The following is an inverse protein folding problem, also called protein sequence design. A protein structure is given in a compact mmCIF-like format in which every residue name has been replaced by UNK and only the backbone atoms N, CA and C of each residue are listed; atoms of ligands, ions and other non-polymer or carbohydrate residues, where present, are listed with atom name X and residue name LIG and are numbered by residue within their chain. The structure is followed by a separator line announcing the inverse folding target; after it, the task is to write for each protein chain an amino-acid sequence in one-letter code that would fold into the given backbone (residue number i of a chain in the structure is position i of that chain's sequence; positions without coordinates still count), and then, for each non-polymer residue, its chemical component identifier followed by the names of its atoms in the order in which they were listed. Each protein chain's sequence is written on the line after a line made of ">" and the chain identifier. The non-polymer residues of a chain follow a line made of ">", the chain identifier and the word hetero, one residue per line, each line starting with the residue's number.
data_IF_382982669670
#
_entry.id   IF_382982669670
#
_cell.length_a   1.000
_cell.length_b   1.000
_cell.length_c   1.000
_cell.angle_alpha   90.00
_cell.angle_beta   90.00
_cell.angle_gamma   90.00
#
_symmetry.space_group_name_H-M   'P 1'
#
loop_
_entity.id
_entity.type
_entity.pdbx_description
1 polymer ?
#
# COMPACT_ATOMS: atom_id res chain seq x y z
N UNK A 1 17.48 14.20 -0.08
CA UNK A 1 16.46 12.90 -0.38
C UNK A 1 17.63 11.68 -0.58
N UNK A 2 17.87 10.51 -0.27
CA UNK A 2 18.72 9.30 -0.11
C UNK A 2 17.64 8.06 -0.36
N UNK A 3 17.85 7.52 -1.97
CA UNK A 3 17.25 6.30 -2.39
C UNK A 3 15.42 6.33 -2.33
N UNK A 4 15.06 8.01 -2.51
CA UNK A 4 13.88 8.20 -2.91
C UNK A 4 13.03 8.76 -1.81
N UNK A 5 14.01 9.13 -0.45
CA UNK A 5 13.59 9.00 0.94
C UNK A 5 13.73 10.64 1.47
N UNK A 6 12.77 10.94 2.30
CA UNK A 6 13.17 12.88 3.02
C UNK A 6 14.02 11.73 4.59
N UNK A 7 14.59 12.07 4.71
CA UNK A 7 15.84 11.98 6.24
C UNK A 7 15.15 13.36 6.51
N UNK A 8 14.66 13.09 7.96
CA UNK A 8 14.72 14.21 9.19
C UNK A 8 15.28 13.58 10.58
N UNK A 9 15.23 14.80 11.17
CA UNK A 9 15.81 14.58 12.52
C UNK A 9 14.06 13.35 13.28
N UNK A 10 13.29 13.11 12.43
CA UNK A 10 12.31 12.26 13.19
C UNK A 10 12.66 10.41 12.16
N UNK A 11 13.37 10.68 11.63
CA UNK A 11 13.44 9.27 10.42
C UNK A 11 13.48 9.53 8.99
N UNK A 12 13.75 8.34 8.58
CA UNK A 12 13.19 8.35 7.04
C UNK A 12 11.26 8.94 6.80
N UNK A 13 10.94 9.15 5.92
CA UNK A 13 10.07 9.69 5.27
C UNK A 13 9.51 9.50 4.35
N UNK A 14 8.39 8.67 3.59
CA UNK A 14 8.24 8.39 2.34
C UNK A 14 8.02 9.95 1.32
N UNK A 15 8.96 9.93 0.59
CA UNK A 15 9.05 11.23 -0.25
C UNK A 15 7.52 11.51 -0.59
N UNK A 16 7.51 12.82 -0.14
CA UNK A 16 5.48 13.02 -0.03
C UNK A 16 5.27 13.22 -1.48
N UNK A 17 5.78 13.35 -2.73
CA UNK A 17 5.52 13.09 -3.78
C UNK A 17 4.96 11.47 -4.03
N UNK A 18 5.30 10.64 -3.74
CA UNK A 18 5.35 9.10 -3.37
C UNK A 18 3.77 9.07 -2.66
N UNK A 19 3.72 9.62 -1.44
CA UNK A 19 2.47 9.63 -0.78
C UNK A 19 1.16 10.50 -1.80
N UNK A 20 1.65 11.06 -2.43
CA UNK A 20 0.38 11.70 -3.03
C UNK A 20 0.37 10.56 -4.44
N UNK A 21 1.05 11.03 -4.72
CA UNK A 21 0.63 9.04 -5.74
C UNK A 21 -0.07 7.83 -5.21
N UNK A 22 0.28 7.52 -4.37
CA UNK A 22 -0.76 6.23 -3.02
C UNK A 22 -1.91 7.14 -3.56
N UNK A 23 -1.86 8.49 -2.22
CA UNK A 23 -3.41 8.92 -2.37
C UNK A 23 -4.53 8.75 -3.70
N UNK A 24 -4.02 9.32 -4.25
CA UNK A 24 -4.83 9.86 -6.00
C UNK A 24 -4.66 8.14 -6.68
N UNK A 25 -3.57 6.96 -6.12
CA UNK A 25 -4.17 5.79 -6.96
C UNK A 25 -6.10 5.42 -6.95
N UNK A 26 -6.32 5.09 -7.77
CA UNK A 26 -7.19 4.89 -8.30
C UNK A 26 -7.77 3.34 -8.26
N UNK A 27 -8.99 2.78 -7.61
CA UNK A 27 -9.23 1.33 -7.90
C UNK A 27 -8.99 0.27 -8.79
N UNK A 28 -8.38 -0.37 -8.29
CA UNK A 28 -7.69 -1.29 -9.23
C UNK A 28 -8.58 -1.72 -10.49
N UNK A 29 -8.50 -2.09 -11.24
CA UNK A 29 -9.47 -2.51 -12.18
C UNK A 29 -9.38 -3.90 -12.68
N UNK A 30 -7.96 -4.60 -12.49
CA UNK A 30 -7.42 -5.78 -12.99
C UNK A 30 -6.50 -6.48 -11.72
N UNK A 31 -6.52 -7.86 -12.26
CA UNK A 31 -5.59 -8.83 -11.21
C UNK A 31 -3.39 -7.91 -11.26
N UNK A 32 -3.86 -7.48 -12.17
CA UNK A 32 -2.32 -6.87 -12.44
C UNK A 32 -2.23 -5.34 -12.07
N UNK A 33 -3.04 -4.46 -11.92
CA UNK A 33 -2.64 -3.16 -10.84
C UNK A 33 -2.94 -3.72 -9.40
N UNK A 34 -3.60 -4.75 -9.05
CA UNK A 34 -3.71 -5.56 -7.91
C UNK A 34 -2.72 -5.32 -7.32
N UNK A 35 -1.19 -6.16 -8.29
CA UNK A 35 0.18 -6.88 -7.68
C UNK A 35 0.74 -5.22 -8.17
N UNK A 36 0.78 -4.88 -8.80
CA UNK A 36 1.64 -2.94 -8.61
C UNK A 36 0.85 -2.49 -7.80
N UNK A 37 0.18 -2.61 -6.85
CA UNK A 37 -0.34 -1.31 -6.10
C UNK A 37 0.23 -2.55 -4.71
N UNK A 38 0.04 -3.88 -4.76
CA UNK A 38 0.46 -4.67 -3.65
C UNK A 38 1.82 -4.65 -3.40
N UNK A 39 3.24 -4.39 -4.50
CA UNK A 39 4.12 -4.93 -4.79
C UNK A 39 5.04 -3.32 -3.78
N UNK A 40 3.90 -2.36 -3.94
CA UNK A 40 4.51 -0.97 -3.39
C UNK A 40 4.55 -0.63 -1.92
N UNK A 41 2.78 -1.91 -1.66
CA UNK A 41 2.59 -0.91 -0.44
C UNK A 41 3.48 -2.21 0.21
N UNK A 42 3.50 -3.20 -0.13
CA UNK A 42 4.73 -4.67 0.28
C UNK A 42 5.98 -4.16 0.79
N UNK A 43 7.23 -2.85 0.04
CA UNK A 43 7.85 -2.12 0.87
C UNK A 43 8.02 -1.37 2.19
N UNK A 44 6.58 -0.86 2.44
CA UNK A 44 6.07 -0.32 2.99
C UNK A 44 5.59 -1.22 4.36
N UNK A 45 5.13 -2.63 3.72
CA UNK A 45 4.89 -3.40 4.88
C UNK A 45 5.16 -3.87 6.32
N UNK A 46 6.21 -3.37 7.06
CA UNK A 46 6.96 -3.29 8.45
C UNK A 46 6.18 -1.66 8.93
N UNK A 47 6.15 -0.80 8.30
CA UNK A 47 5.43 -0.13 9.01
C UNK A 47 3.72 -0.12 9.31
N UNK A 48 3.17 -0.84 8.55
CA UNK A 48 1.66 -1.13 8.22
C UNK A 48 1.20 -2.06 9.36
N UNK A 49 0.88 -2.24 10.81
CA UNK A 49 0.41 -2.70 11.73
C UNK A 49 -1.03 -3.21 10.86
N UNK A 50 -1.22 -4.91 10.75
CA UNK A 50 -2.13 -5.53 10.61
C UNK A 50 -1.44 -6.02 9.15
N UNK A 51 -0.64 -5.24 7.91
CA UNK A 51 -0.89 -5.65 6.52
C UNK A 51 -1.41 -6.64 5.87
N UNK A 52 -1.11 -8.28 6.01
CA UNK A 52 -1.21 -9.43 5.48
C UNK A 52 -2.58 -9.28 6.10
N UNK A 53 -3.30 -9.02 6.72
CA UNK A 53 -4.77 -9.37 6.69
C UNK A 53 -5.55 -7.80 6.41
N UNK A 54 -4.80 -7.05 6.13
CA UNK A 54 -5.27 -5.80 5.35
C UNK A 54 -5.21 -6.14 3.59
N UNK A 55 -4.25 -7.16 3.04
CA UNK A 55 -4.06 -7.22 2.07
C UNK A 55 -4.32 -8.35 1.35
N UNK A 56 -4.74 -9.49 2.34
CA UNK A 56 -5.52 -10.84 2.21
C UNK A 56 -6.56 -10.66 1.20
N UNK A 57 -7.74 -9.88 1.10
CA UNK A 57 -8.83 -9.91 0.27
C UNK A 57 -8.31 -9.38 -1.09
N UNK A 58 -7.43 -8.82 -0.93
CA UNK A 58 -6.45 -7.93 -2.75
C UNK A 58 -5.68 -9.53 -3.46
N UNK A 59 -4.73 -9.91 -2.24
CA UNK A 59 -4.11 -10.98 -2.97
C UNK A 59 -4.83 -11.80 -3.15
N UNK A 60 -5.96 -12.50 -2.89
CA UNK A 60 -7.34 -13.55 -3.16
C UNK A 60 -7.66 -13.02 -4.67
N UNK A 61 -7.96 -11.89 -5.15
CA UNK A 61 -7.70 -11.48 -6.20
C UNK A 61 -6.78 -11.67 -7.63
N UNK A 62 -5.39 -11.79 -7.03
CA UNK A 62 -4.43 -12.29 -7.89
C UNK A 62 -3.99 -13.20 -8.13
N UNK A 63 -4.88 -14.36 -7.39
CA UNK A 63 -4.31 -15.80 -7.65
C UNK A 63 -4.66 -16.55 -9.20
N UNK A 64 -4.35 -17.17 -9.47
CA UNK A 64 -4.95 -18.28 -10.51
C UNK A 64 -6.28 -18.70 -10.71
N UNK A 65 -7.64 -18.58 -11.43
CA UNK A 65 -8.29 -19.77 -11.01
C UNK A 65 -9.27 -18.91 -10.22
N UNK A 66 -9.17 -17.74 -9.22
CA UNK A 66 -9.84 -16.35 -8.58
C UNK A 66 -10.71 -15.83 -9.60
N UNK A 67 -11.86 -15.73 -10.01
CA UNK A 67 -12.95 -14.42 -10.65
C UNK A 67 -12.47 -13.25 -10.24
N UNK A 68 -11.98 -12.58 -11.00
CA UNK A 68 -11.95 -10.68 -10.37
C UNK A 68 -13.45 -10.46 -10.23
N UNK A 69 -13.11 -10.32 -8.67
CA UNK A 69 -14.50 -8.96 -8.45
C UNK A 69 -14.06 -8.54 -7.40
N UNK A 70 -14.36 -7.02 -8.38
CA UNK A 70 -13.98 -6.09 -6.93
C UNK A 70 -15.13 -5.57 -6.21
N UNK A 71 -15.36 -5.72 -5.23
CA UNK A 71 -16.44 -5.59 -4.48
C UNK A 71 -16.10 -4.77 -3.26
N UNK A 72 -17.18 -4.08 -2.40
CA UNK A 72 -17.07 -3.08 -1.01
C UNK A 72 -15.92 -3.55 0.32
N UNK A 73 -16.16 -5.31 -0.02
CA UNK A 73 -14.77 -5.68 0.93
C UNK A 73 -13.60 -5.60 0.43
N UNK A 74 -13.71 -5.11 -1.00
CA UNK A 74 -11.75 -5.65 -1.36
C UNK A 74 -11.77 -3.12 -1.48
N UNK A 75 -12.73 -2.70 -1.94
CA UNK A 75 -12.21 -1.18 -1.55
C UNK A 75 -12.41 -0.92 -0.48
N UNK A 76 -13.01 -1.27 0.29
CA UNK A 76 -12.70 -0.60 1.95
C UNK A 76 -11.31 -0.87 2.39
N UNK A 77 -10.87 -2.30 1.88
CA UNK A 77 -9.04 -3.15 2.61
C UNK A 77 -8.21 -2.08 1.93
N UNK A 78 -8.82 -1.67 0.29
CA UNK A 78 -7.82 -0.77 -0.24
C UNK A 78 -7.77 0.47 0.35
N UNK A 79 -9.15 1.09 0.45
CA UNK A 79 -8.84 2.28 1.18
C UNK A 79 -8.07 2.57 2.66
N UNK A 80 -8.50 1.39 3.36
CA UNK A 80 -8.22 1.35 4.78
C UNK A 80 -6.24 1.31 4.40
N UNK A 81 -5.44 0.59 3.83
CA UNK A 81 -4.16 0.84 3.48
C UNK A 81 -3.28 1.53 2.74
N UNK A 82 -4.67 2.59 1.95
CA UNK A 82 -4.45 3.79 1.65
C UNK A 82 -3.39 4.46 2.78
N UNK A 83 -5.21 5.13 3.70
CA UNK A 83 -5.20 5.82 4.70
C UNK A 83 -3.70 5.01 5.73
N UNK A 84 -3.16 4.05 5.96
CA UNK A 84 -2.28 3.78 7.04
C UNK A 84 -1.06 3.94 6.11
N UNK A 85 -0.38 3.36 4.83
CA UNK A 85 0.54 4.19 3.69
C UNK A 85 0.62 5.73 4.31
N UNK A 86 -0.38 6.99 4.34
CA UNK A 86 -0.48 7.96 4.09
C UNK A 86 -0.44 9.03 5.62
N UNK A 87 -0.79 7.69 6.36
CA UNK A 87 -0.72 8.31 8.15
C UNK A 87 0.44 7.94 9.10
N UNK A 88 1.42 6.37 8.45
CA UNK A 88 2.21 5.92 9.36
C UNK A 88 3.13 6.78 9.55
N UNK A 89 3.75 7.24 10.49
CA UNK A 89 5.72 7.96 10.55
C UNK A 89 5.78 6.36 10.26
N UNK A 90 7.22 6.18 8.99
CA UNK A 90 7.91 5.79 8.76
C UNK A 90 9.49 5.71 9.47
N UNK A 91 8.97 4.59 10.86
CA UNK A 91 10.11 4.61 11.86
C UNK A 91 10.59 3.31 11.65
N UNK A 92 11.95 3.58 11.26
CA UNK A 92 12.68 2.46 11.69
C UNK A 92 14.14 2.77 11.09
N UNK A 93 15.12 3.58 11.89
CA UNK A 93 16.47 3.35 11.52
C UNK A 93 16.92 2.24 13.23
N UNK A 94 17.62 1.32 12.93
CA UNK A 94 18.22 0.45 13.18
C UNK A 94 19.27 1.01 14.29
#
# INVERSE_FOLDING_TARGET
>A
QFLGHVIDSQGIHVDPAKIKSIKDWASPKSPTEIRQFLGLAGYYRRFIEGFSKIAKPMTKLTQKKVKFEWGDQQEAKFQLLKQKLCSSPILALP
#
